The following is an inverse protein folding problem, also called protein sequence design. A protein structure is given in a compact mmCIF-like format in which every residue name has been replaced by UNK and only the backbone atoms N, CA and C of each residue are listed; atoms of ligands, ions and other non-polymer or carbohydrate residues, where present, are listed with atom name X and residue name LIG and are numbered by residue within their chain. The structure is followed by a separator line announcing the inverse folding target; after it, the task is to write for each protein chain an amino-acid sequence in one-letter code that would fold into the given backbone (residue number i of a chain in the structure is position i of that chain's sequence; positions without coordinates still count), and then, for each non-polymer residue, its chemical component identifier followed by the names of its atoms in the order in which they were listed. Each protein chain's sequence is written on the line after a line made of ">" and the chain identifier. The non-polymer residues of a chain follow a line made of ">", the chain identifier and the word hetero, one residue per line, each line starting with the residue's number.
data_IF_405093957880
#
_entry.id   IF_405093957880
#
_cell.length_a   1.000
_cell.length_b   1.000
_cell.length_c   1.000
_cell.angle_alpha   90.00
_cell.angle_beta   90.00
_cell.angle_gamma   90.00
#
_symmetry.space_group_name_H-M   'P 1'
#
loop_
_entity.id
_entity.type
_entity.pdbx_description
1 polymer ?
#
# COMPACT_ATOMS: atom_id res chain seq x y z
N UNK A 1 34.97 -30.90 7.91
CA UNK A 1 33.34 -30.08 8.43
C UNK A 1 33.28 -28.51 8.99
N UNK A 2 34.56 -27.60 8.65
CA UNK A 2 34.68 -26.28 9.32
C UNK A 2 34.04 -25.44 8.28
N UNK A 3 33.98 -25.68 6.83
CA UNK A 3 33.88 -25.05 5.78
C UNK A 3 32.27 -24.51 5.21
N UNK A 4 31.00 -25.79 5.72
CA UNK A 4 30.09 -25.72 5.56
C UNK A 4 29.13 -24.93 6.66
N UNK A 5 29.62 -24.47 7.85
CA UNK A 5 29.15 -23.85 9.01
C UNK A 5 29.30 -22.34 8.64
N UNK A 6 30.25 -21.68 8.22
CA UNK A 6 30.47 -20.21 7.68
C UNK A 6 29.90 -20.37 6.56
N UNK A 7 29.64 -20.86 5.61
CA UNK A 7 28.94 -20.53 4.42
C UNK A 7 27.56 -20.94 4.55
N UNK A 8 26.54 -21.84 5.79
CA UNK A 8 25.66 -21.12 5.81
C UNK A 8 25.52 -20.09 6.85
N UNK A 9 26.68 -19.86 8.09
CA UNK A 9 26.56 -18.77 8.28
C UNK A 9 25.94 -17.60 7.44
N UNK A 10 27.32 -17.20 6.84
CA UNK A 10 27.22 -16.19 5.24
C UNK A 10 26.15 -15.93 4.77
N UNK A 11 25.28 -17.19 4.35
CA UNK A 11 23.93 -17.10 3.46
C UNK A 11 22.88 -16.93 4.41
N UNK A 12 22.90 -17.42 5.69
CA UNK A 12 21.74 -16.90 6.40
C UNK A 12 21.93 -15.85 6.60
N UNK A 13 23.08 -14.95 7.15
CA UNK A 13 23.68 -13.41 7.50
C UNK A 13 23.33 -12.33 6.39
N UNK A 14 23.87 -13.03 5.00
CA UNK A 14 23.30 -12.00 3.79
C UNK A 14 22.24 -12.08 3.52
N UNK A 15 21.33 -13.34 3.36
CA UNK A 15 19.78 -13.58 3.13
C UNK A 15 18.95 -12.68 4.50
N UNK A 16 19.29 -12.51 5.63
CA UNK A 16 18.25 -11.97 6.45
C UNK A 16 18.61 -10.52 6.16
N UNK A 17 19.91 -9.79 5.99
CA UNK A 17 20.06 -8.64 5.53
C UNK A 17 19.69 -8.17 4.54
N UNK A 18 19.53 -8.69 3.58
CA UNK A 18 18.90 -8.80 2.08
C UNK A 18 17.90 -8.31 2.03
N UNK A 19 16.67 -8.96 2.97
CA UNK A 19 15.20 -8.65 3.58
C UNK A 19 14.85 -7.59 4.46
N UNK A 20 15.68 -8.15 5.92
CA UNK A 20 15.30 -6.98 6.60
C UNK A 20 15.44 -5.38 6.43
N UNK A 21 16.70 -5.18 5.69
CA UNK A 21 16.87 -4.00 5.41
C UNK A 21 16.24 -2.84 4.48
N UNK A 22 15.66 -3.80 3.18
CA UNK A 22 14.78 -3.44 2.30
C UNK A 22 13.70 -3.38 2.83
N UNK A 23 12.78 -4.13 3.97
CA UNK A 23 11.61 -3.86 4.30
C UNK A 23 11.54 -2.68 5.06
N UNK A 24 12.73 -2.32 6.23
CA UNK A 24 12.90 -1.49 6.81
C UNK A 24 12.72 0.32 6.81
N UNK A 25 13.52 0.27 5.33
CA UNK A 25 13.36 1.42 4.51
C UNK A 25 12.34 1.57 4.02
N UNK A 26 11.55 0.61 3.50
CA UNK A 26 10.43 1.26 3.09
C UNK A 26 9.28 1.37 4.18
N UNK A 27 8.94 0.81 5.20
CA UNK A 27 8.23 0.88 6.08
C UNK A 27 8.48 2.24 7.00
N UNK A 28 9.96 2.97 7.14
CA UNK A 28 10.76 3.76 7.43
C UNK A 28 9.90 5.21 6.91
N UNK A 29 10.11 5.01 5.52
CA UNK A 29 9.54 5.72 4.26
C UNK A 29 8.08 6.17 4.64
N UNK A 30 7.03 4.66 4.63
CA UNK A 30 5.93 5.20 4.21
C UNK A 30 5.11 5.91 5.93
N UNK A 31 5.79 5.08 6.92
CA UNK A 31 5.68 5.74 8.02
C UNK A 31 5.74 7.35 8.58
N UNK A 32 7.08 7.81 8.11
CA UNK A 32 7.54 8.86 8.00
C UNK A 32 6.59 10.17 7.03
N UNK A 33 5.77 9.66 6.24
CA UNK A 33 5.02 10.17 5.62
C UNK A 33 3.77 10.47 6.10
N UNK A 34 3.35 9.09 6.68
CA UNK A 34 2.01 9.00 7.38
C UNK A 34 1.92 10.07 8.45
N UNK A 35 3.03 9.83 9.64
CA UNK A 35 3.32 10.99 10.97
C UNK A 35 3.61 12.20 10.44
N UNK A 36 4.06 12.84 9.51
CA UNK A 36 4.15 13.87 8.87
C UNK A 36 3.12 14.99 8.54
N UNK A 37 1.97 14.07 8.01
CA UNK A 37 0.54 14.56 7.26
C UNK A 37 0.37 14.70 8.60
N UNK A 38 -0.16 13.83 10.34
CA UNK A 38 -0.66 14.37 11.04
C UNK A 38 0.26 15.57 11.65
N UNK A 39 1.53 15.52 11.71
CA UNK A 39 2.18 16.65 12.23
C UNK A 39 1.69 17.84 11.49
N UNK A 40 1.97 17.73 10.09
CA UNK A 40 1.90 19.71 9.14
C UNK A 40 0.32 20.23 9.54
N UNK A 41 -0.75 18.69 9.48
CA UNK A 41 -2.20 19.38 9.72
C UNK A 41 -2.12 19.94 11.35
N UNK A 42 -1.81 19.62 11.64
CA UNK A 42 -2.03 19.74 13.62
C UNK A 42 -1.39 21.13 13.94
N UNK A 43 -0.12 21.37 13.28
CA UNK A 43 0.91 23.04 13.46
C UNK A 43 -0.21 23.36 12.34
N UNK A 44 -1.00 23.20 11.27
CA UNK A 44 -0.94 24.03 10.36
C UNK A 44 -2.89 24.58 11.29
N UNK A 45 -3.35 23.55 11.85
CA UNK A 45 -4.60 23.96 13.05
C UNK A 45 -4.31 24.70 14.18
N UNK A 46 -3.03 25.07 14.64
CA UNK A 46 -2.45 25.73 15.99
C UNK A 46 -2.28 24.78 16.71
N UNK A 47 -1.92 23.20 16.36
CA UNK A 47 -1.73 22.88 18.05
C UNK A 47 -0.68 22.40 18.20
N UNK A 48 0.18 22.01 19.27
CA UNK A 48 1.07 21.84 19.80
C UNK A 48 1.25 20.38 19.75
N UNK A 49 2.79 20.88 18.84
CA UNK A 49 3.05 19.45 18.80
C UNK A 49 4.39 19.07 20.09
N UNK A 50 4.23 17.90 20.85
CA UNK A 50 5.52 17.76 21.68
C UNK A 50 6.62 17.14 20.99
N UNK A 51 6.40 15.95 20.36
CA UNK A 51 6.77 14.68 19.71
C UNK A 51 6.57 14.28 18.45
N UNK A 52 7.48 13.91 17.34
CA UNK A 52 7.82 13.52 15.76
C UNK A 52 8.65 12.50 16.19
N UNK A 53 8.27 11.33 16.44
CA UNK A 53 9.31 10.85 16.48
C UNK A 53 9.06 9.17 14.85
N UNK A 54 10.60 9.03 14.82
CA UNK A 54 10.87 7.94 13.71
C UNK A 54 10.96 6.70 14.62
N UNK A 55 9.82 5.85 14.68
CA UNK A 55 10.30 4.37 15.42
C UNK A 55 9.72 4.39 16.85
N UNK A 56 10.12 3.69 17.44
CA UNK A 56 9.53 3.57 18.94
C UNK A 56 11.00 3.11 20.17
N UNK A 57 10.81 3.29 21.29
CA UNK A 57 11.04 3.13 22.67
C UNK A 57 12.59 4.22 22.53
N UNK A 58 13.35 3.75 23.19
CA UNK A 58 14.42 4.92 23.73
C UNK A 58 15.00 5.33 22.63
N UNK A 59 14.92 6.75 22.45
CA UNK A 59 15.65 7.67 21.67
C UNK A 59 17.45 7.64 21.39
N UNK A 60 17.77 7.46 20.04
CA UNK A 60 18.83 7.22 19.71
C UNK A 60 19.49 8.70 19.09
N UNK A 61 18.83 9.43 18.50
CA UNK A 61 18.98 10.69 17.95
C UNK A 61 17.83 11.71 18.03
N UNK A 62 18.02 12.95 18.94
CA UNK A 62 16.65 13.80 18.69
C UNK A 62 17.04 15.59 18.32
N UNK A 63 16.37 16.14 18.21
CA UNK A 63 16.67 17.75 18.17
C UNK A 63 15.42 18.27 18.18
N UNK A 64 15.25 19.30 19.13
CA UNK A 64 14.13 20.11 19.00
C UNK A 64 14.28 21.23 17.72
N UNK A 65 12.70 21.98 17.54
CA UNK A 65 12.53 22.65 16.36
C UNK A 65 12.38 23.75 17.01
N UNK A 66 12.58 24.78 16.41
CA UNK A 66 12.32 25.96 16.21
C UNK A 66 10.71 26.47 17.29
N UNK A 67 9.72 25.27 17.06
CA UNK A 67 8.40 25.77 17.48
C UNK A 67 8.08 24.68 19.23
N UNK A 68 9.93 23.65 19.22
CA UNK A 68 9.08 23.23 21.17
C UNK A 68 9.22 21.66 20.70
N UNK A 69 8.99 21.27 19.17
CA UNK A 69 8.89 19.89 18.91
C UNK A 69 10.26 19.21 19.34
N UNK A 70 10.22 17.83 19.66
CA UNK A 70 11.36 17.07 19.94
C UNK A 70 10.96 16.24 18.66
N UNK A 71 12.19 16.53 18.18
CA UNK A 71 12.13 15.51 16.20
C UNK A 71 13.05 14.47 17.24
N UNK A 72 13.09 12.88 16.47
CA UNK A 72 13.58 12.36 17.27
C UNK A 72 13.47 10.47 16.60
N UNK A 73 14.38 10.09 16.68
CA UNK A 73 14.99 8.56 16.11
C UNK A 73 14.70 7.70 17.23
N UNK A 74 13.95 6.69 16.99
CA UNK A 74 13.96 5.45 18.12
C UNK A 74 14.43 4.04 17.91
N UNK A 75 14.93 3.32 18.89
CA UNK A 75 15.81 1.81 18.71
C UNK A 75 14.95 1.29 18.08
N UNK A 76 13.38 1.51 18.10
CA UNK A 76 12.72 0.32 17.29
C UNK A 76 12.04 0.75 15.82
N UNK A 77 12.31 0.18 14.71
CA UNK A 77 12.31 1.45 12.94
C UNK A 77 10.94 0.63 13.36
N UNK A 78 10.38 0.25 14.18
CA UNK A 78 9.00 -0.11 13.47
C UNK A 78 7.78 0.74 13.40
N UNK A 79 7.80 1.78 12.90
CA UNK A 79 6.79 2.39 13.15
C UNK A 79 7.50 3.92 13.18
N UNK A 80 6.34 5.33 14.04
CA UNK A 80 6.25 6.02 14.43
C UNK A 80 5.03 6.86 15.37
N UNK A 81 5.04 7.87 15.63
CA UNK A 81 3.92 8.83 16.08
C UNK A 81 4.79 10.10 16.14
N UNK A 82 3.11 11.05 16.23
CA UNK A 82 3.08 12.23 16.60
C UNK A 82 2.40 12.22 18.32
N UNK A 83 3.14 12.74 19.15
CA UNK A 83 2.72 13.38 20.42
C UNK A 83 1.87 15.04 20.39
N UNK A 84 0.99 14.94 20.70
CA UNK A 84 0.32 15.89 20.92
C UNK A 84 -0.06 16.57 22.45
N UNK A 85 -0.32 17.69 22.50
CA UNK A 85 -0.16 18.48 23.75
C UNK A 85 -1.60 18.09 24.30
N UNK A 86 -1.46 16.96 25.53
CA UNK A 86 -2.52 16.62 26.08
C UNK A 86 -2.69 14.98 25.78
N UNK A 87 -1.91 14.67 25.19
CA UNK A 87 -1.81 13.14 25.08
C UNK A 87 -1.10 12.58 26.03
N UNK A 88 -1.86 11.82 26.38
CA UNK A 88 -0.86 10.96 27.60
C UNK A 88 0.68 9.58 27.37
N UNK A 89 -0.02 9.11 26.08
CA UNK A 89 1.45 8.50 25.58
C UNK A 89 1.42 8.71 23.97
N UNK A 90 2.01 7.92 23.12
CA UNK A 90 2.42 7.97 21.86
C UNK A 90 0.77 6.80 20.87
N UNK A 91 0.00 6.87 21.47
CA UNK A 91 -1.00 6.09 21.08
C UNK A 91 -2.07 7.24 21.02
N UNK A 92 -1.81 8.57 21.15
CA UNK A 92 -2.77 9.40 21.01
C UNK A 92 -4.06 9.49 22.38
N UNK A 93 -3.50 9.01 23.31
CA UNK A 93 -4.52 8.88 24.27
C UNK A 93 -5.11 9.95 24.97
N UNK A 94 -6.18 10.38 25.65
CA UNK A 94 -6.24 11.44 26.42
C UNK A 94 -5.67 11.12 27.52
N UNK A 95 -4.81 12.49 28.15
CA UNK A 95 -4.50 12.41 29.34
C UNK A 95 -6.02 12.82 30.56
N UNK A 96 -6.95 12.68 30.91
CA UNK A 96 -7.93 13.24 31.93
C UNK A 96 -7.61 13.89 32.95
N UNK A 97 -6.25 13.76 33.46
CA UNK A 97 -5.94 14.50 35.01
C UNK A 97 -5.28 15.53 34.60
N UNK A 98 -4.18 15.77 33.06
CA UNK A 98 -3.70 16.93 32.63
C UNK A 98 -4.42 17.65 31.61
N UNK A 99 -5.57 17.35 30.92
CA UNK A 99 -6.66 18.09 30.18
C UNK A 99 -7.36 19.00 31.49
N UNK A 100 -8.06 18.12 32.90
CA UNK A 100 -8.38 18.89 33.61
C UNK A 100 -8.05 20.22 34.53
N UNK A 101 -6.62 19.96 33.88
CA UNK A 101 -5.78 20.95 34.70
C UNK A 101 -5.38 22.23 33.82
N UNK A 102 -5.42 21.79 32.74
CA UNK A 102 -5.20 22.40 31.56
C UNK A 102 -5.90 24.46 31.80
N UNK A 103 -4.94 25.52 31.46
CA UNK A 103 -5.15 27.02 31.72
C UNK A 103 -5.63 27.11 30.16
N UNK A 104 -6.05 28.45 30.18
CA UNK A 104 -7.49 29.04 29.22
C UNK A 104 -6.19 29.17 27.66
N UNK A 105 -4.99 29.63 28.36
CA UNK A 105 -3.83 29.69 26.83
C UNK A 105 -3.28 28.20 26.82
N UNK A 106 -3.58 27.02 27.69
CA UNK A 106 -3.35 25.92 27.04
C UNK A 106 -3.77 25.50 26.36
N UNK A 107 -5.58 25.34 26.83
CA UNK A 107 -6.51 24.51 25.93
C UNK A 107 -6.25 25.14 24.46
N UNK A 108 -6.17 26.05 23.88
CA UNK A 108 -5.72 26.95 23.30
C UNK A 108 -5.27 26.09 21.95
N UNK A 109 -4.14 25.27 22.22
CA UNK A 109 -3.01 24.32 21.45
C UNK A 109 -3.14 23.30 21.92
N UNK A 110 -3.68 22.98 22.83
CA UNK A 110 -4.09 21.20 23.09
C UNK A 110 -5.38 20.88 22.12
N UNK A 111 -5.13 19.27 21.62
CA UNK A 111 -5.39 18.42 20.32
C UNK A 111 -6.76 18.64 21.16
N UNK A 112 -7.56 17.79 22.13
CA UNK A 112 -8.39 17.40 22.72
C UNK A 112 -9.79 18.85 22.49
N UNK A 113 -9.06 19.82 22.50
CA UNK A 113 -10.10 21.20 23.07
C UNK A 113 -10.22 21.87 21.44
N UNK A 114 -9.41 21.20 20.61
CA UNK A 114 -10.26 21.97 19.07
C UNK A 114 -11.49 20.94 18.70
N UNK A 115 -11.87 21.97 17.66
CA UNK A 115 -13.41 22.15 16.91
C UNK A 115 -13.08 20.67 16.02
N UNK A 116 -14.25 19.62 16.27
CA UNK A 116 -14.21 18.50 15.78
C UNK A 116 -13.61 18.40 14.39
N UNK A 117 -13.84 19.38 13.68
CA UNK A 117 -13.39 19.31 11.99
C UNK A 117 -12.18 19.53 11.68
N UNK A 118 -11.25 20.27 12.82
CA UNK A 118 -9.73 20.46 13.27
C UNK A 118 -9.39 19.18 13.42
N UNK A 119 -9.53 18.40 14.38
CA UNK A 119 -9.60 17.04 14.97
C UNK A 119 -9.16 16.19 13.88
N UNK A 120 -10.61 16.24 12.82
CA UNK A 120 -10.54 15.11 11.85
C UNK A 120 -9.88 15.35 10.81
N UNK A 121 -9.40 16.70 10.27
CA UNK A 121 -8.51 17.09 9.65
C UNK A 121 -6.98 16.67 9.89
N UNK A 122 -6.53 16.64 11.13
CA UNK A 122 -5.15 15.43 11.93
C UNK A 122 -5.18 14.56 11.46
N UNK A 123 -6.40 13.93 11.94
CA UNK A 123 -6.01 12.40 11.97
C UNK A 123 -6.44 11.65 10.32
N UNK A 124 -7.23 12.88 9.29
CA UNK A 124 -7.12 12.45 7.81
C UNK A 124 -6.20 12.21 7.57
N UNK A 125 -5.04 13.51 7.93
CA UNK A 125 -4.21 14.19 7.08
C UNK A 125 -2.99 12.67 6.73
N UNK A 126 -2.87 11.81 7.66
CA UNK A 126 -1.73 11.06 7.56
C UNK A 126 -2.34 10.37 6.27
N UNK A 127 -3.21 9.15 6.89
CA UNK A 127 -3.33 8.15 5.24
C UNK A 127 -3.64 8.87 4.34
N UNK A 128 -3.94 10.56 4.16
CA UNK A 128 -3.82 11.44 3.00
C UNK A 128 -2.41 11.67 2.52
N UNK A 129 -1.85 11.64 3.32
CA UNK A 129 0.13 11.96 3.28
C UNK A 129 0.17 10.81 2.28
N UNK A 130 0.05 9.43 2.79
CA UNK A 130 0.37 8.09 2.23
C UNK A 130 -0.26 8.90 0.56
N UNK A 131 -1.64 8.60 0.40
CA UNK A 131 -1.75 8.42 -0.69
C UNK A 131 -1.25 9.95 -1.98
N UNK A 132 -1.08 11.22 -1.09
CA UNK A 132 -0.39 11.73 -2.15
C UNK A 132 1.13 11.44 -1.96
N UNK A 133 1.82 10.82 -1.48
CA UNK A 133 3.46 10.31 -1.33
C UNK A 133 3.08 8.83 -2.54
N UNK A 134 2.23 7.88 -3.14
CA UNK A 134 1.92 6.99 -3.57
C UNK A 134 1.45 7.71 -4.93
N UNK A 135 1.47 8.62 -5.14
CA UNK A 135 1.05 9.56 -6.03
C UNK A 135 2.01 10.51 -7.02
N UNK A 136 2.97 11.27 -5.77
CA UNK A 136 3.82 11.49 -6.37
C UNK A 136 5.20 10.77 -6.60
N UNK A 137 5.56 9.34 -6.09
CA UNK A 137 6.52 8.38 -6.53
C UNK A 137 5.71 7.35 -7.95
N UNK A 138 5.08 7.38 -8.44
CA UNK A 138 4.10 6.77 -9.38
C UNK A 138 4.85 8.33 -10.74
N UNK A 139 3.72 9.23 -10.13
CA UNK A 139 4.54 10.34 -11.33
C UNK A 139 5.99 10.75 -11.16
N UNK A 140 7.12 10.76 -10.52
CA UNK A 140 8.12 10.61 -10.76
C UNK A 140 8.46 9.41 -11.85
N UNK A 141 8.17 8.11 -11.40
CA UNK A 141 8.75 7.34 -12.37
C UNK A 141 8.11 7.21 -13.44
N UNK A 142 7.00 7.26 -13.63
CA UNK A 142 6.40 7.66 -15.18
C UNK A 142 7.29 9.20 -15.94
N UNK A 143 7.50 10.07 -14.96
CA UNK A 143 8.04 11.35 -15.51
C UNK A 143 9.94 10.55 -15.71
N UNK A 144 10.21 9.95 -15.06
CA UNK A 144 12.17 9.42 -15.41
C UNK A 144 11.49 8.33 -16.58
N UNK A 145 10.82 7.21 -16.38
CA UNK A 145 11.14 5.78 -17.53
C UNK A 145 10.36 5.88 -18.34
N UNK A 146 9.40 7.05 -18.27
CA UNK A 146 8.20 7.10 -19.09
C UNK A 146 7.02 5.79 -19.19
N UNK A 147 5.91 5.82 -19.96
CA UNK A 147 5.23 4.54 -20.21
C UNK A 147 5.30 3.77 -21.10
N UNK A 148 4.81 2.39 -20.62
CA UNK A 148 5.08 1.22 -21.53
C UNK A 148 4.06 1.30 -22.53
N UNK A 149 4.11 1.42 -23.68
CA UNK A 149 3.29 1.55 -24.90
C UNK A 149 3.51 0.82 -26.34
N UNK A 150 3.55 -0.55 -26.04
CA UNK A 150 3.47 -1.62 -26.54
C UNK A 150 2.13 -2.02 -26.65
N UNK A 151 1.41 -2.08 -27.83
CA UNK A 151 -0.19 -2.52 -28.40
C UNK A 151 -0.10 -3.80 -27.65
N UNK A 152 -0.92 -3.85 -27.09
CA UNK A 152 -1.99 -5.21 -26.22
C UNK A 152 -2.31 -6.22 -27.22
N UNK A 153 -0.88 -6.75 -28.19
CA UNK A 153 -1.12 -7.81 -29.64
C UNK A 153 -0.85 -9.15 -28.97
N UNK A 154 -2.28 -10.17 -29.16
CA UNK A 154 -1.94 -11.39 -29.02
C UNK A 154 -0.88 -12.24 -29.65
N UNK A 155 -0.02 -12.95 -29.02
CA UNK A 155 0.87 -13.69 -30.01
C UNK A 155 0.45 -15.18 -30.20
N UNK A 156 -0.24 -15.41 -29.36
CA UNK A 156 -0.40 -17.27 -29.16
C UNK A 156 -1.91 -17.21 -28.45
N UNK A 157 -3.03 -18.36 -28.75
CA UNK A 157 -4.08 -18.16 -27.52
C UNK A 157 -3.77 -19.64 -27.09
N UNK A 158 -3.75 -20.19 -26.35
CA UNK A 158 -3.23 -21.25 -25.49
C UNK A 158 -4.87 -22.20 -26.10
N UNK A 159 -4.61 -23.47 -26.35
CA UNK A 159 -5.94 -24.10 -26.78
C UNK A 159 -6.87 -24.72 -25.38
N UNK A 160 -8.06 -24.45 -25.22
CA UNK A 160 -9.01 -25.36 -23.84
C UNK A 160 -9.10 -23.89 -23.16
N UNK A 161 -8.45 -22.73 -23.27
CA UNK A 161 -8.30 -21.46 -22.21
C UNK A 161 -9.96 -20.43 -22.85
N UNK A 162 -9.84 -19.76 -21.95
CA UNK A 162 -10.96 -18.77 -21.65
C UNK A 162 -11.07 -18.15 -23.04
N UNK A 163 -9.97 -17.40 -23.47
CA UNK A 163 -9.26 -16.75 -24.67
C UNK A 163 -9.84 -17.76 -26.16
N UNK A 164 -9.65 -18.73 -25.85
CA UNK A 164 -10.07 -19.62 -26.97
C UNK A 164 -11.63 -19.73 -27.13
N UNK A 165 -12.37 -20.52 -25.91
CA UNK A 165 -13.39 -19.93 -25.94
C UNK A 165 -14.66 -18.31 -26.00
N UNK A 166 -13.53 -17.40 -26.15
CA UNK A 166 -14.20 -16.47 -26.33
C UNK A 166 -13.77 -15.47 -28.02
N UNK A 167 -12.85 -16.74 -28.84
CA UNK A 167 -12.78 -16.49 -29.92
C UNK A 167 -11.48 -15.61 -30.27
N UNK A 168 -10.52 -15.58 -28.88
CA UNK A 168 -9.60 -14.74 -29.67
C UNK A 168 -8.82 -15.26 -30.42
N UNK A 169 -8.08 -14.93 -31.49
CA UNK A 169 -7.04 -15.29 -32.35
C UNK A 169 -5.84 -14.45 -32.34
N UNK A 170 -4.89 -15.08 -32.89
CA UNK A 170 -3.37 -14.67 -32.95
C UNK A 170 -3.15 -13.36 -34.27
N UNK A 171 -2.21 -12.09 -33.34
CA UNK A 171 -2.94 -10.93 -34.35
C UNK A 171 -3.73 -10.02 -33.76
N UNK A 172 -4.87 -10.21 -33.00
CA UNK A 172 -5.74 -9.33 -32.38
C UNK A 172 -4.84 -8.23 -31.31
N UNK A 173 -5.32 -7.01 -31.52
CA UNK A 173 -4.85 -6.44 -30.54
C UNK A 173 -5.93 -5.63 -29.94
N UNK A 174 -6.10 -5.57 -29.04
CA UNK A 174 -6.93 -5.05 -27.55
C UNK A 174 -7.27 -3.62 -27.09
N UNK A 175 -8.01 -3.66 -27.96
CA UNK A 175 -8.19 -1.89 -27.95
C UNK A 175 -8.56 -1.18 -26.19
N UNK A 176 -9.82 -2.33 -25.95
CA UNK A 176 -10.57 -1.72 -24.47
C UNK A 176 -11.13 -2.78 -23.99
N UNK A 177 -11.07 -2.69 -22.60
CA UNK A 177 -11.76 -3.74 -21.56
C UNK A 177 -12.99 -2.93 -21.00
N UNK A 178 -13.95 -3.54 -20.78
CA UNK A 178 -15.29 -2.29 -20.04
C UNK A 178 -15.41 -1.25 -20.68
N UNK A 179 -14.98 -0.99 -21.56
CA UNK A 179 -14.86 0.52 -22.43
C UNK A 179 -13.86 1.49 -21.72
N UNK A 180 -12.85 0.89 -20.76
CA UNK A 180 -11.65 1.61 -20.34
C UNK A 180 -10.44 1.26 -21.86
N UNK A 181 -10.09 2.08 -22.59
CA UNK A 181 -9.12 2.30 -23.11
C UNK A 181 -7.63 0.95 -22.97
N UNK A 182 -7.03 0.48 -23.91
CA UNK A 182 -5.82 -0.52 -23.27
C UNK A 182 -4.79 0.15 -24.47
N UNK A 183 -3.77 0.51 -23.63
CA UNK A 183 -2.77 1.10 -24.34
C UNK A 183 -1.09 -0.05 -24.25
N UNK A 184 -1.17 -0.66 -23.15
CA UNK A 184 -0.53 -1.65 -23.24
C UNK A 184 -0.56 -3.39 -22.71
N UNK A 185 -0.27 -4.38 -23.22
CA UNK A 185 -0.22 -5.43 -22.70
C UNK A 185 -0.07 -5.81 -21.55
N UNK A 186 0.60 -5.29 -20.83
CA UNK A 186 0.23 -4.86 -19.33
C UNK A 186 -0.54 -4.60 -18.52
N UNK A 187 -1.39 -3.73 -18.57
CA UNK A 187 -2.82 -2.98 -18.75
C UNK A 187 -3.46 -3.98 -18.75
N UNK A 188 -3.76 -4.78 -20.00
CA UNK A 188 -4.34 -5.92 -19.83
C UNK A 188 -4.13 -7.18 -18.98
N UNK A 189 -3.01 -7.27 -19.14
CA UNK A 189 -2.49 -8.66 -17.98
C UNK A 189 -3.19 -7.91 -16.75
N UNK A 190 -2.75 -6.94 -16.23
CA UNK A 190 -3.50 -6.36 -14.64
C UNK A 190 -5.14 -6.44 -14.92
N UNK A 191 -5.44 -6.21 -15.46
CA UNK A 191 -7.21 -6.31 -15.18
C UNK A 191 -7.51 -7.76 -15.68
N UNK A 192 -6.52 -9.07 -16.14
CA UNK A 192 -7.12 -9.91 -16.29
C UNK A 192 -6.75 -10.62 -14.81
N UNK A 193 -5.55 -9.98 -14.13
CA UNK A 193 -5.02 -10.95 -12.90
C UNK A 193 -6.53 -10.67 -11.77
N UNK A 194 -6.39 -9.37 -12.09
CA UNK A 194 -7.42 -9.16 -10.96
C UNK A 194 -9.23 -9.38 -10.84
N UNK A 195 -9.29 -9.74 -12.46
CA UNK A 195 -10.92 -10.37 -12.68
C UNK A 195 -11.13 -11.45 -12.67
N UNK A 196 -10.94 -12.38 -11.78
CA UNK A 196 -10.83 -13.99 -11.86
C UNK A 196 -12.78 -14.23 -11.63
N UNK A 197 -13.10 -15.27 -12.67
CA UNK A 197 -14.29 -15.52 -12.66
C UNK A 197 -15.43 -14.27 -13.08
N UNK A 198 -15.05 -12.73 -13.22
CA UNK A 198 -15.56 -11.54 -13.66
C UNK A 198 -15.44 -11.95 -15.51
N UNK A 199 -16.82 -12.02 -16.17
CA UNK A 199 -17.04 -11.22 -17.46
C UNK A 199 -16.53 -10.15 -17.88
N UNK A 200 -15.73 -10.29 -18.82
CA UNK A 200 -15.05 -8.73 -19.63
C UNK A 200 -15.26 -8.78 -20.88
N UNK A 201 -15.56 -7.90 -20.84
CA UNK A 201 -16.02 -7.41 -22.17
C UNK A 201 -14.82 -6.81 -23.09
N UNK A 202 -14.23 -7.40 -24.00
CA UNK A 202 -12.88 -6.83 -24.61
C UNK A 202 -13.18 -6.74 -26.29
N UNK A 203 -12.74 -5.05 -26.50
CA UNK A 203 -12.83 -4.75 -27.91
C UNK A 203 -11.45 -5.08 -28.49
N UNK A 204 -11.66 -5.81 -29.57
CA UNK A 204 -10.11 -5.73 -30.10
C UNK A 204 -10.35 -5.53 -31.57
N UNK A 205 -8.97 -5.08 -32.18
CA UNK A 205 -9.15 -4.69 -34.03
C UNK A 205 -8.35 -6.29 -34.35
N UNK A 206 -9.24 -7.02 -35.22
CA UNK A 206 -8.64 -7.44 -35.99
C UNK A 206 -8.66 -7.50 -37.60
N UNK A 207 -7.21 -7.87 -38.07
CA UNK A 207 -6.96 -6.97 -39.49
C UNK A 207 -7.99 -5.44 -39.76
N UNK A 208 -8.13 -4.98 -38.63
CA UNK A 208 -9.00 -3.54 -39.10
C UNK A 208 -10.40 -3.67 -38.96
N UNK A 209 -10.72 -4.70 -38.51
CA UNK A 209 -12.35 -4.66 -37.96
C UNK A 209 -11.89 -4.84 -36.45
N UNK A 210 -13.38 -3.84 -35.73
CA UNK A 210 -12.99 -3.91 -34.95
C UNK A 210 -14.59 -5.60 -34.19
N UNK A 211 -14.12 -6.00 -33.18
CA UNK A 211 -14.88 -7.23 -32.79
C UNK A 211 -14.83 -7.27 -31.05
N UNK A 212 -15.83 -7.47 -30.55
CA UNK A 212 -16.67 -7.55 -29.38
C UNK A 212 -16.35 -8.96 -28.46
N UNK A 213 -15.25 -9.20 -27.78
CA UNK A 213 -15.29 -10.40 -27.37
C UNK A 213 -15.65 -10.30 -25.62
N UNK A 214 -16.45 -11.77 -25.60
CA UNK A 214 -16.88 -12.00 -23.97
C UNK A 214 -15.95 -12.74 -23.38
N UNK A 215 -14.91 -12.51 -22.49
CA UNK A 215 -14.04 -13.34 -22.32
C UNK A 215 -13.64 -13.29 -20.56
N UNK A 216 -13.86 -14.80 -19.46
CA UNK A 216 -14.34 -14.70 -18.45
C UNK A 216 -13.08 -15.18 -18.18
N UNK A 217 -11.69 -14.45 -17.43
CA UNK A 217 -10.91 -14.98 -16.51
C UNK A 217 -10.87 -16.13 -15.85
N UNK A 218 -10.27 -17.60 -15.81
CA UNK A 218 -10.14 -18.70 -15.22
C UNK A 218 -9.75 -18.38 -14.00
N UNK A 219 -9.76 -18.37 -12.83
CA UNK A 219 -8.59 -18.50 -11.48
C UNK A 219 -7.52 -20.01 -12.25
N UNK A 220 -6.55 -19.29 -11.74
CA UNK A 220 -5.32 -20.46 -12.18
C UNK A 220 -4.22 -20.08 -10.79
N UNK A 221 -3.64 -21.10 -10.47
CA UNK A 221 -3.03 -21.42 -9.19
C UNK A 221 -1.72 -21.40 -9.93
N UNK A 222 -0.76 -20.07 -9.64
CA UNK A 222 0.35 -20.21 -10.26
C UNK A 222 1.59 -20.28 -9.35
N UNK A 223 2.66 -20.99 -9.32
CA UNK A 223 3.65 -20.86 -8.05
C UNK A 223 4.60 -20.29 -8.82
N UNK A 224 5.13 -19.73 -8.20
CA UNK A 224 6.35 -18.42 -8.10
C UNK A 224 7.93 -19.33 -7.88
N UNK A 225 8.81 -18.51 -8.30
CA UNK A 225 10.00 -19.13 -8.19
C UNK A 225 10.71 -19.74 -6.62
N UNK A 226 10.08 -19.31 -5.78
CA UNK A 226 9.68 -19.51 -4.26
C UNK A 226 9.13 -20.44 -3.94
N UNK A 227 8.29 -20.92 -4.91
CA UNK A 227 6.77 -22.42 -4.50
C UNK A 227 5.47 -21.65 -3.68
N UNK A 228 5.50 -20.53 -3.68
CA UNK A 228 4.33 -19.42 -3.17
C UNK A 228 3.17 -19.81 -4.79
N UNK A 229 2.15 -20.49 -3.83
CA UNK A 229 0.91 -20.25 -4.68
C UNK A 229 0.38 -18.82 -4.83
N UNK A 230 0.30 -18.17 -6.14
CA UNK A 230 -0.73 -17.32 -6.53
C UNK A 230 -1.54 -17.35 -7.18
N UNK A 231 -2.89 -17.34 -6.85
CA UNK A 231 -4.23 -17.05 -7.44
C UNK A 231 -4.84 -15.87 -8.34
N UNK A 232 -4.73 -15.96 -9.60
CA UNK A 232 -4.48 -15.17 -10.16
C UNK A 232 -5.52 -15.74 -11.70
N UNK A 233 -6.02 -14.88 -12.18
CA UNK A 233 -7.02 -14.56 -13.19
C UNK A 233 -6.04 -14.89 -14.54
N UNK A 234 -6.46 -15.87 -15.19
CA UNK A 234 -5.94 -16.08 -16.50
C UNK A 234 -6.77 -15.95 -17.64
N UNK A 235 -6.42 -15.38 -19.20
CA UNK A 235 -7.23 -15.93 -20.36
C UNK A 235 -6.74 -16.68 -21.01
N UNK A 236 -5.46 -16.67 -21.00
CA UNK A 236 -4.31 -18.17 -21.87
C UNK A 236 -3.97 -17.37 -23.47
N UNK A 237 -3.88 -15.96 -23.22
CA UNK A 237 -3.25 -14.94 -24.25
C UNK A 237 -1.37 -14.70 -23.76
N UNK A 238 -0.64 -15.09 -25.16
CA UNK A 238 0.66 -14.66 -24.86
C UNK A 238 0.65 -12.94 -25.61
N UNK A 239 1.70 -12.50 -25.00
CA UNK A 239 2.10 -11.46 -25.59
C UNK A 239 3.14 -11.95 -26.95
N UNK A 240 3.08 -10.97 -28.14
CA UNK A 240 4.31 -10.60 -29.19
C UNK A 240 5.37 -10.43 -28.91
N UNK A 241 5.94 -10.48 -29.15
CA UNK A 241 7.55 -10.50 -29.20
C UNK A 241 7.22 -8.93 -29.39
N UNK A 242 8.10 -7.92 -28.95
CA UNK A 242 9.23 -6.48 -29.04
C UNK A 242 9.30 -6.80 -30.53
N UNK A 243 8.69 -5.82 -31.79
CA UNK A 243 9.84 -5.85 -33.16
C UNK A 243 10.63 -5.36 -32.67
N UNK A 244 11.74 -5.24 -33.78
CA UNK A 244 13.18 -4.23 -33.58
C UNK A 244 12.85 -3.37 -34.00
N UNK A 245 13.29 -1.92 -33.37
CA UNK A 245 12.86 -0.74 -33.78
C UNK A 245 11.44 -0.04 -33.29
N UNK A 246 10.02 -1.31 -32.56
CA UNK A 246 9.57 -0.26 -31.25
C UNK A 246 10.07 -0.27 -30.02
N UNK A 247 9.83 1.32 -29.95
CA UNK A 247 10.03 1.86 -28.90
C UNK A 247 9.11 1.26 -28.00
N UNK A 248 9.48 0.43 -26.73
CA UNK A 248 8.40 -0.60 -25.73
C UNK A 248 8.01 0.31 -24.51
N UNK A 249 8.82 1.74 -24.86
CA UNK A 249 8.75 3.09 -23.56
C UNK A 249 8.40 4.29 -23.93
N UNK A 250 7.23 5.06 -24.31
CA UNK A 250 7.37 6.50 -24.60
C UNK A 250 7.21 8.00 -23.21
N UNK A 251 8.16 8.59 -23.13
CA UNK A 251 8.32 10.05 -22.40
C UNK A 251 7.39 10.09 -22.43
N UNK A 252 7.03 10.85 -21.48
CA UNK A 252 5.93 11.35 -21.20
C UNK A 252 5.98 12.87 -20.52
N UNK A 253 4.74 13.76 -21.29
CA UNK A 253 5.07 15.46 -19.97
C UNK A 253 4.58 15.15 -18.07
N UNK A 254 5.20 16.64 -17.52
CA UNK A 254 5.01 16.08 -16.11
C UNK A 254 3.29 16.37 -15.84
N UNK A 255 2.43 16.67 -17.00
CA UNK A 255 1.03 16.51 -16.49
C UNK A 255 0.60 14.95 -16.63
N UNK A 256 0.89 14.73 -17.90
CA UNK A 256 0.69 13.30 -18.52
C UNK A 256 0.94 12.17 -16.61
N UNK A 257 2.18 12.65 -16.98
CA UNK A 257 2.82 12.06 -15.82
C UNK A 257 2.22 11.59 -14.18
N UNK A 258 1.87 12.88 -13.77
CA UNK A 258 0.91 13.27 -12.30
C UNK A 258 -0.65 12.69 -12.55
N UNK A 259 -1.21 12.81 -13.90
CA UNK A 259 -2.60 12.04 -14.50
C UNK A 259 -2.35 10.55 -13.56
N UNK A 260 -1.15 9.65 -14.94
CA UNK A 260 -0.71 8.57 -14.42
C UNK A 260 -0.15 7.93 -13.14
N UNK A 261 0.35 8.71 -12.40
CA UNK A 261 0.41 8.46 -11.05
C UNK A 261 -0.97 8.26 -10.04
N UNK A 262 -1.98 9.31 -10.30
CA UNK A 262 -3.39 9.59 -9.48
C UNK A 262 -3.87 7.92 -10.17
N UNK A 263 -3.90 7.96 -11.57
CA UNK A 263 -4.71 6.74 -12.19
C UNK A 263 -4.38 5.30 -11.23
N UNK A 264 -2.52 4.98 -11.70
CA UNK A 264 -2.00 3.97 -10.29
C UNK A 264 -2.51 3.70 -9.19
N UNK A 265 -2.43 5.12 -8.37
CA UNK A 265 -2.77 5.35 -6.65
C UNK A 265 -4.03 4.29 -6.67
N UNK A 266 -5.39 4.48 -7.74
CA UNK A 266 -6.36 4.39 -7.85
C UNK A 266 -6.88 3.73 -8.27
N UNK A 267 -6.06 2.96 -9.17
CA UNK A 267 -6.05 0.99 -9.48
C UNK A 267 -5.42 0.32 -7.77
N UNK A 268 -4.27 0.74 -7.21
CA UNK A 268 -4.21 0.02 -6.38
C UNK A 268 -5.51 0.07 -4.95
N UNK A 269 -5.94 1.31 -4.87
CA UNK A 269 -7.03 1.19 -3.70
C UNK A 269 -8.11 0.14 -4.16
N UNK A 270 -8.52 0.40 -5.61
CA UNK A 270 -9.53 -0.28 -6.27
C UNK A 270 -9.17 -1.69 -6.06
N UNK A 271 -7.86 -2.37 -6.40
CA UNK A 271 -7.69 -3.88 -6.73
C UNK A 271 -7.43 -4.36 -4.81
N UNK A 272 -7.13 -3.72 -4.06
CA UNK A 272 -6.93 -3.98 -2.77
C UNK A 272 -8.44 -4.05 -1.91
N UNK A 273 -9.07 -2.93 -2.41
CA UNK A 273 -10.52 -3.09 -1.84
C UNK A 273 -11.91 -4.33 -2.35
N UNK A 274 -11.45 -4.24 -3.73
CA UNK A 274 -12.09 -5.55 -4.62
C UNK A 274 -11.35 -6.84 -4.13
N UNK A 275 -9.90 -6.89 -3.65
CA UNK A 275 -9.74 -8.17 -3.37
C UNK A 275 -10.34 -8.67 -1.52
N UNK A 276 -10.27 -7.35 -0.91
CA UNK A 276 -11.53 -7.52 0.32
C UNK A 276 -12.20 -7.62 0.19
N UNK A 277 -13.11 -7.63 -0.18
CA UNK A 277 -14.68 -7.54 -0.74
C UNK A 277 -15.20 -9.19 -1.33
N UNK A 278 -13.87 -9.82 -2.34
CA UNK A 278 -13.93 -11.46 -2.72
C UNK A 278 -13.90 -11.80 -1.44
N UNK A 279 -13.04 -11.73 -0.51
CA UNK A 279 -12.64 -12.20 0.65
C UNK A 279 -14.00 -12.63 1.38
N UNK A 280 -13.91 -10.89 1.90
CA UNK A 280 -15.05 -11.48 3.05
C UNK A 280 -16.34 -12.13 2.40
N UNK A 281 -16.75 -11.93 1.19
CA UNK A 281 -18.23 -13.13 0.31
C UNK A 281 -17.48 -14.31 0.04
N UNK A 282 -16.28 -14.57 0.66
CA UNK A 282 -15.96 -16.25 0.36
C UNK A 282 -15.51 -16.51 -1.10
N UNK A 283 -15.31 -15.59 -1.44
CA UNK A 283 -14.94 -16.01 -3.19
C UNK A 283 -13.44 -16.27 -3.35
N UNK A 284 -12.70 -15.43 -2.74
CA UNK A 284 -10.88 -15.55 -2.28
C UNK A 284 -10.73 -15.93 -1.31
N UNK A 285 -9.48 -16.74 -0.95
CA UNK A 285 -8.95 -17.05 0.33
C UNK A 285 -8.15 -16.14 1.01
N UNK A 286 -8.20 -15.78 1.94
CA UNK A 286 -7.56 -14.79 3.27
C UNK A 286 -5.47 -15.17 3.22
N UNK A 287 -5.76 -16.66 2.49
CA UNK A 287 -3.96 -16.91 2.61
C UNK A 287 -2.94 -15.39 1.87
N UNK A 288 -3.38 -15.02 1.07
CA UNK A 288 -2.84 -13.99 0.77
C UNK A 288 -2.44 -12.47 1.67
N UNK A 289 -3.23 -12.59 3.30
CA UNK A 289 -2.97 -11.82 3.49
C UNK A 289 -2.27 -11.89 4.52
N UNK A 290 -0.44 -11.26 3.90
CA UNK A 290 0.81 -11.56 4.84
C UNK A 290 0.43 -10.85 5.80
N UNK A 291 1.47 -11.22 6.67
CA UNK A 291 2.20 -10.15 8.07
C UNK A 291 3.05 -9.25 7.86
N UNK A 292 3.85 -8.66 8.51
CA UNK A 292 5.17 -8.26 8.33
C UNK A 292 6.54 -9.24 7.84
N UNK A 293 6.29 -10.39 7.92
CA UNK A 293 6.91 -11.47 7.56
C UNK A 293 7.11 -11.61 6.25
N UNK A 294 6.04 -11.22 5.55
CA UNK A 294 5.91 -11.84 3.97
C UNK A 294 5.79 -10.43 3.36
N UNK A 295 5.98 -9.40 4.05
CA UNK A 295 6.29 -8.06 3.17
C UNK A 295 7.81 -7.59 3.50
N UNK A 296 8.53 -7.79 4.26
CA UNK A 296 9.92 -8.01 4.37
C UNK A 296 10.37 -9.29 3.17
N UNK A 297 9.96 -10.33 3.08
CA UNK A 297 10.31 -11.26 2.27
C UNK A 297 9.62 -10.79 0.33
N UNK A 298 9.13 -10.18 0.37
CA UNK A 298 8.38 -9.17 -1.26
C UNK A 298 9.46 -8.30 -0.82
N UNK A 299 9.44 -7.23 -0.04
CA UNK A 299 10.31 -6.22 -0.04
C UNK A 299 12.13 -7.02 -0.37
N UNK A 300 12.64 -7.39 0.08
CA UNK A 300 14.01 -8.20 -0.28
C UNK A 300 13.52 -9.36 -2.03
N UNK A 301 13.30 -9.91 -1.82
CA UNK A 301 12.72 -9.94 -3.57
C UNK A 301 12.50 -9.32 -4.63
N UNK A 302 11.88 -7.88 -4.13
CA UNK A 302 12.14 -6.66 -5.15
C UNK A 302 13.24 -5.67 -4.90
N UNK A 303 13.84 -5.78 -3.79
CA UNK A 303 15.25 -5.38 -4.04
C UNK A 303 16.30 -6.50 -4.92
N UNK A 304 16.12 -7.30 -4.90
CA UNK A 304 17.15 -8.42 -5.70
C UNK A 304 17.04 -8.41 -6.76
N UNK A 305 15.63 -8.34 -7.35
CA UNK A 305 15.12 -8.21 -8.73
C UNK A 305 15.56 -7.15 -9.45
N UNK A 306 15.47 -5.98 -8.76
CA UNK A 306 16.13 -4.58 -9.06
C UNK A 306 17.32 -4.97 -8.97
N UNK A 307 18.29 -5.08 -8.18
CA UNK A 307 19.65 -5.60 -8.44
C UNK A 307 19.84 -6.08 -9.46
N UNK A 308 19.49 -7.18 -10.03
CA UNK A 308 20.03 -7.80 -11.22
C UNK A 308 19.36 -7.45 -12.66
N UNK A 309 18.51 -6.18 -12.08
CA UNK A 309 17.66 -5.84 -13.97
C UNK A 309 18.62 -4.49 -13.98
N UNK A 310 18.92 -3.62 -13.48
CA UNK A 310 19.55 -2.71 -12.80
C UNK A 310 20.52 -2.33 -12.08
N UNK A 311 21.30 -3.03 -11.27
CA UNK A 311 22.50 -2.93 -10.14
C UNK A 311 21.72 -2.09 -9.39
N UNK A 312 22.17 -1.19 -8.51
CA UNK A 312 21.98 -0.45 -7.36
C UNK A 312 20.86 0.75 -7.56
N UNK A 313 20.63 1.33 -8.95
CA UNK A 313 19.53 2.08 -9.14
C UNK A 313 18.50 1.31 -9.48
N UNK A 314 18.58 -0.04 -10.12
CA UNK A 314 17.33 -0.61 -10.86
C UNK A 314 16.90 -0.92 -9.28
N UNK A 315 17.53 -1.12 -7.51
CA UNK A 315 17.29 -2.03 -6.49
C UNK A 315 16.87 -0.47 -6.13
N UNK A 316 17.11 0.49 -5.86
CA UNK A 316 16.77 1.24 -5.64
C UNK A 316 15.02 2.00 -5.87
N UNK A 317 15.17 1.90 -7.10
CA UNK A 317 13.27 2.22 -7.99
C UNK A 317 12.70 1.47 -7.79
N UNK A 318 12.81 -0.02 -7.60
CA UNK A 318 12.20 -1.31 -7.13
C UNK A 318 11.58 -1.15 -6.03
N UNK A 319 12.44 -0.59 -4.95
CA UNK A 319 11.96 -0.56 -3.52
C UNK A 319 11.27 1.03 -3.31
N UNK A 320 11.47 1.92 -4.15
CA UNK A 320 10.70 3.26 -4.08
C UNK A 320 8.87 3.03 -4.43
N UNK A 321 9.45 1.90 -5.48
CA UNK A 321 7.91 1.87 -5.80
C UNK A 321 6.73 0.84 -5.04
N UNK A 322 7.89 -0.42 -4.57
CA UNK A 322 7.17 -0.66 -3.30
C UNK A 322 6.68 -0.10 -2.06
N UNK A 323 7.63 1.01 -2.01
CA UNK A 323 7.05 2.32 -0.98
C UNK A 323 5.75 2.82 -1.41
N UNK A 324 5.59 2.96 -2.62
CA UNK A 324 4.33 3.70 -2.65
C UNK A 324 3.03 2.69 -2.79
N UNK A 325 3.22 1.35 -2.94
CA UNK A 325 2.26 0.49 -3.56
C UNK A 325 1.88 0.64 -1.66
N UNK A 326 2.84 0.07 -0.77
CA UNK A 326 2.36 -0.03 0.98
C UNK A 326 2.15 1.11 1.37
N UNK A 327 2.65 2.27 0.97
CA UNK A 327 1.67 3.52 1.30
C UNK A 327 0.08 3.55 0.80
N UNK A 328 0.07 3.32 -0.15
CA UNK A 328 -1.48 3.19 -0.73
C UNK A 328 -2.41 2.24 0.49
N UNK A 329 -1.68 0.96 0.69
CA UNK A 329 -2.64 -0.16 1.38
C UNK A 329 -2.63 0.43 2.87
N UNK A 330 -1.50 0.87 3.44
CA UNK A 330 -1.47 1.44 4.42
C UNK A 330 -2.30 2.60 4.80
N UNK A 331 -2.33 3.33 4.41
CA UNK A 331 -2.90 4.59 4.33
C UNK A 331 -4.83 4.33 4.24
N UNK A 332 -4.75 3.16 3.21
CA UNK A 332 -6.48 2.76 3.06
C UNK A 332 -6.95 1.64 4.51
N UNK A 333 -5.48 0.93 4.91
CA UNK A 333 -5.72 0.25 6.06
C UNK A 333 -6.24 1.19 7.56
N UNK A 334 -5.89 2.80 7.31
CA UNK A 334 -5.88 3.32 8.43
C UNK A 334 -6.71 4.28 8.80
N UNK A 335 -7.92 4.03 7.43
CA UNK A 335 -9.17 4.44 7.11
C UNK A 335 -10.11 3.65 7.50
N UNK A 336 -9.78 2.49 7.56
CA UNK A 336 -10.95 1.67 8.38
C UNK A 336 -11.17 1.88 9.38
N UNK A 337 -12.79 2.00 9.81
CA UNK A 337 -13.12 2.49 10.94
C UNK A 337 -13.23 1.22 11.86
N UNK A 338 -11.81 1.31 12.44
CA UNK A 338 -11.61 0.21 13.70
C UNK A 338 -10.59 0.99 14.41
N UNK A 339 -11.32 1.24 15.94
CA UNK A 339 -11.30 2.02 16.46
C UNK A 339 -9.78 1.37 17.13
N UNK A 340 -8.33 2.98 17.40
CA UNK A 340 -6.72 2.42 17.50
C UNK A 340 -6.50 2.92 15.78
N UNK A 341 -7.20 2.89 14.88
CA UNK A 341 -6.65 3.12 13.67
C UNK A 341 -7.04 4.40 13.26
N UNK A 342 -6.49 5.61 12.50
CA UNK A 342 -7.16 6.70 11.69
C UNK A 342 -8.71 6.92 11.94
N UNK A 343 -9.01 5.83 10.99
CA UNK A 343 -10.85 5.84 10.65
C UNK A 343 -11.10 5.66 11.42
N UNK A 344 -11.23 5.21 12.82
CA UNK A 344 -11.65 4.81 14.19
C UNK A 344 -11.81 6.40 14.54
N UNK A 345 -11.02 6.79 14.81
CA UNK A 345 -11.02 8.00 15.35
C UNK A 345 -11.82 8.80 14.68
N UNK A 346 -11.97 8.91 13.47
CA UNK A 346 -12.82 9.87 12.21
C UNK A 346 -14.21 9.29 12.52
N UNK A 347 -14.73 7.99 12.97
CA UNK A 347 -15.78 7.73 13.13
C UNK A 347 -16.24 8.20 14.39
N UNK A 348 -15.51 8.15 15.72
CA UNK A 348 -15.97 9.08 16.98
C UNK A 348 -16.16 10.20 16.49
N UNK A 349 -15.24 11.08 15.34
CA UNK A 349 -15.52 12.41 15.17
C UNK A 349 -16.87 12.52 14.43
N UNK A 350 -16.95 11.63 13.47
CA UNK A 350 -18.19 11.75 12.79
C UNK A 350 -19.30 11.76 13.31
N UNK A 351 -19.40 10.71 14.65
CA UNK A 351 -20.56 10.41 15.71
C UNK A 351 -20.83 11.96 16.17
N UNK A 352 -19.77 12.63 16.91
CA UNK A 352 -19.26 13.61 17.93
C UNK A 352 -20.34 14.82 16.77
N UNK A 353 -19.85 15.17 15.65
CA UNK A 353 -19.86 15.79 14.92
C UNK A 353 -22.16 15.74 14.66
N UNK A 354 -22.14 14.50 14.42
CA UNK A 354 -23.93 14.34 14.24
C UNK A 354 -24.46 14.46 15.79
N UNK A 355 -23.95 14.25 16.99
CA UNK A 355 -24.85 13.95 18.49
C UNK A 355 -24.40 15.65 19.02
N UNK A 356 -23.40 16.24 17.92
CA UNK A 356 -23.03 17.96 18.77
C UNK A 356 -22.36 17.64 20.61
N UNK A 357 -22.01 16.10 20.60
CA UNK A 357 -21.07 16.02 21.87
C UNK A 357 -20.35 14.83 21.75
N UNK A 358 -19.23 14.80 22.67
CA UNK A 358 -18.06 13.62 22.13
C UNK A 358 -19.02 12.90 23.20
N UNK A 359 -18.20 11.40 22.57
CA UNK A 359 -18.88 10.17 23.29
C UNK A 359 -18.15 10.03 24.45
N UNK A 360 -19.08 9.03 25.56
CA UNK A 360 -18.35 8.66 26.34
C UNK A 360 -17.49 8.35 26.57
N UNK A 361 -16.70 8.87 27.94
CA UNK A 361 -14.83 7.96 28.40
C UNK A 361 -14.98 6.54 28.07
N UNK A 362 -16.41 5.39 29.05
CA UNK A 362 -16.75 4.29 28.60
C UNK A 362 -17.09 3.75 27.49
N UNK A 363 -18.02 4.62 26.34
CA UNK A 363 -18.23 4.04 24.76
C UNK A 363 -16.25 4.27 23.85
N UNK A 364 -15.99 5.33 24.42
CA UNK A 364 -14.25 5.12 23.65
C UNK A 364 -13.18 3.97 24.27
N UNK A 365 -13.88 4.04 25.57
CA UNK A 365 -12.79 2.96 25.86
C UNK A 365 -13.10 1.61 25.63
N UNK A 366 -14.63 1.13 25.60
CA UNK A 366 -14.66 -0.15 25.15
C UNK A 366 -14.68 -0.17 23.68
N UNK A 367 -14.57 0.53 22.91
CA UNK A 367 -14.48 0.86 21.18
C UNK A 367 -12.69 0.78 21.17
N UNK A 368 -11.89 1.09 21.99
CA UNK A 368 -10.58 1.25 22.10
C UNK A 368 -9.98 -0.51 22.38
N UNK A 369 -10.89 -1.18 23.13
CA UNK A 369 -10.91 -2.47 23.45
C UNK A 369 -11.06 -3.89 22.26
N UNK A 370 -11.85 -3.17 21.74
CA UNK A 370 -12.31 -3.98 20.64
C UNK A 370 -11.85 -3.74 19.48
N UNK A 371 -11.18 -2.52 18.95
CA UNK A 371 -10.36 -2.44 17.85
C UNK A 371 -8.72 -3.07 17.95
N UNK A 372 -8.66 -3.30 19.50
CA UNK A 372 -6.90 -3.95 20.39
C UNK A 372 -7.31 -5.17 19.88
N UNK A 373 -8.79 -6.01 20.28
CA UNK A 373 -8.90 -6.71 20.02
C UNK A 373 -8.90 -7.61 18.21
N UNK A 374 -9.48 -6.42 17.79
CA UNK A 374 -9.34 -6.84 15.94
C UNK A 374 -8.19 -6.39 15.48
N UNK A 375 -7.44 -5.76 16.18
CA UNK A 375 -6.46 -5.71 15.65
C UNK A 375 -5.20 -6.67 16.09
N UNK A 376 -4.99 -7.39 17.02
CA UNK A 376 -4.22 -8.35 17.71
C UNK A 376 -4.76 -9.61 16.82
N UNK A 377 -6.13 -9.89 16.50
CA UNK A 377 -6.34 -11.17 15.64
C UNK A 377 -6.18 -11.01 14.29
N UNK A 378 -6.29 -10.00 13.66
CA UNK A 378 -5.44 -9.75 12.55
C UNK A 378 -3.86 -10.02 12.26
N UNK A 379 -3.67 -9.62 13.06
CA UNK A 379 -2.06 -9.55 13.55
C UNK A 379 -1.63 -11.48 13.88
N UNK A 380 -2.39 -11.68 14.67
CA UNK A 380 -2.28 -13.59 14.92
C UNK A 380 -2.14 -14.46 13.11
N UNK A 381 -3.38 -13.84 12.88
CA UNK A 381 -3.45 -14.59 11.55
C UNK A 381 -2.80 -13.89 10.93
N UNK A 382 -2.54 -12.79 10.77
CA UNK A 382 -1.64 -12.64 9.46
C UNK A 382 -0.23 -13.23 9.77
N UNK A 383 0.17 -13.58 10.94
CA UNK A 383 1.29 -14.12 11.28
C UNK A 383 1.59 -15.62 10.92
N UNK A 384 0.01 -16.10 11.40
CA UNK A 384 0.13 -17.27 10.92
C UNK A 384 -0.04 -18.24 9.85
N UNK A 385 -0.37 -16.96 8.60
CA UNK A 385 -0.27 -17.28 7.53
C UNK A 385 1.57 -17.22 6.89
N UNK A 386 1.56 -16.26 7.60
CA UNK A 386 3.28 -15.87 7.11
C UNK A 386 4.51 -16.98 7.62
N UNK A 387 4.15 -18.07 8.70
CA UNK A 387 4.47 -19.10 9.25
C UNK A 387 4.10 -20.41 8.47
N UNK A 388 3.05 -20.54 8.03
CA UNK A 388 2.45 -21.78 6.57
C UNK A 388 3.42 -21.20 5.19
N UNK A 389 3.53 -20.32 5.21
CA UNK A 389 4.43 -19.64 3.83
C UNK A 389 5.68 -20.18 3.85
N UNK A 390 6.21 -20.39 5.08
CA UNK A 390 7.70 -20.60 5.18
C UNK A 390 7.86 -22.45 5.31
N UNK A 391 6.76 -22.44 5.67
CA UNK A 391 6.68 -24.08 6.17
C UNK A 391 6.53 -25.00 4.88
N UNK A 392 5.79 -24.04 3.86
CA UNK A 392 5.18 -24.96 2.51
C UNK A 392 6.35 -24.79 1.09
#
# INVERSE_FOLDING_TARGET
>A
MGTNLLWSLNILGAGFVGYIIPFLLVLTIVVFFHELGHFLIARACGIKVLVFSIGFGPELIGRNDRHGTRWKISAIPLGGYVKFFGDENAASVPDPSAIAQMSAADRKVSFFHQPVASRAAVVAAGPLANFILAIVIFAAIFAIYGKESIAARVASVQPGSAAEAAGFQSGDVVLSIDGQPIESFGELQRIVVTSPGRPLSIVVDRKGERKTLNATPVLSEMKDSLGNVHRQGMLGITRAPVGQGESAIKPVDLGTALRLGVQETWFVIDNSLSYLGRVVIGRESADQLGGPGRIAQIAGQVWQGGLNNGGLGGGLVAIIQLAAVLSVSIGLLNLFPIPLLDGGHLLFYAVEAVRGRPLSERAQELGFRIGLAVVVMLMIFATYNDILHWTS
#
